data_IF_101320934367
#
_entry.id   IF_101320934367
#
_cell.length_a   1.000
_cell.length_b   1.000
_cell.length_c   1.000
_cell.angle_alpha   90.00
_cell.angle_beta   90.00
_cell.angle_gamma   90.00
#
_symmetry.space_group_name_H-M   'P 1'
#
loop_
_entity.id
_entity.type
_entity.pdbx_description
1 polymer ?
#
# COMPACT_ATOMS: atom_id res chain seq x y z
N UNK A 1 36.67 8.03 -73.46
CA UNK A 1 35.50 8.09 -72.38
C UNK A 1 35.61 7.56 -71.07
N UNK A 2 36.34 7.97 -69.62
CA UNK A 2 36.82 7.63 -68.71
C UNK A 2 35.90 7.40 -67.77
N UNK A 3 35.17 6.71 -67.34
CA UNK A 3 33.79 6.13 -66.11
C UNK A 3 34.67 6.39 -64.38
N UNK A 4 33.81 7.22 -64.00
CA UNK A 4 34.49 7.49 -62.67
C UNK A 4 33.90 6.07 -61.38
N UNK A 5 35.15 5.71 -60.91
CA UNK A 5 34.96 4.89 -60.10
C UNK A 5 34.54 5.37 -58.25
N UNK A 6 33.37 4.76 -58.41
CA UNK A 6 32.44 5.19 -56.53
C UNK A 6 32.92 5.02 -55.87
N UNK A 7 33.77 5.76 -54.76
CA UNK A 7 34.07 5.59 -53.23
C UNK A 7 33.41 5.08 -52.30
N UNK A 8 33.64 3.60 -51.83
CA UNK A 8 32.69 3.26 -51.00
C UNK A 8 32.86 4.14 -49.49
N UNK A 9 31.68 3.60 -48.68
CA UNK A 9 31.54 4.80 -47.80
C UNK A 9 32.39 4.13 -46.57
N UNK A 10 33.07 4.30 -45.46
CA UNK A 10 33.88 3.68 -44.52
C UNK A 10 33.10 3.03 -43.60
N UNK A 11 33.35 1.84 -43.24
CA UNK A 11 32.56 1.17 -41.99
C UNK A 11 32.32 1.85 -40.95
N UNK A 12 31.74 2.10 -40.16
CA UNK A 12 31.53 2.74 -38.80
C UNK A 12 32.34 1.54 -37.58
N UNK A 13 33.41 1.94 -36.89
CA UNK A 13 33.23 0.51 -35.96
C UNK A 13 32.55 0.25 -34.56
N UNK A 14 32.07 -0.36 -34.85
CA UNK A 14 31.21 -1.05 -33.48
C UNK A 14 31.49 -0.36 -32.32
N UNK A 15 30.54 0.27 -31.61
CA UNK A 15 30.63 0.74 -30.31
C UNK A 15 30.90 0.22 -28.72
N UNK A 16 31.95 0.12 -28.48
CA UNK A 16 32.24 -0.81 -27.12
C UNK A 16 31.08 -0.56 -26.39
N UNK A 17 30.54 -1.93 -25.90
CA UNK A 17 29.40 -2.51 -25.30
C UNK A 17 30.20 -2.21 -23.36
N UNK A 18 29.70 -1.43 -22.99
CA UNK A 18 30.21 -1.15 -21.67
C UNK A 18 30.28 -2.67 -20.80
N UNK A 19 31.21 -3.08 -19.92
CA UNK A 19 31.71 -3.95 -19.21
C UNK A 19 30.43 -4.20 -18.46
N UNK A 20 30.13 -5.43 -18.11
CA UNK A 20 28.63 -5.32 -16.83
C UNK A 20 29.48 -4.69 -15.50
N UNK A 21 29.07 -4.05 -14.77
CA UNK A 21 29.45 -3.84 -13.62
C UNK A 21 29.86 -5.10 -12.55
N UNK A 22 30.71 -4.62 -11.49
CA UNK A 22 31.26 -5.64 -10.54
C UNK A 22 30.27 -5.55 -9.53
N UNK A 23 29.65 -6.80 -8.06
CA UNK A 23 28.54 -6.53 -7.70
C UNK A 23 29.17 -5.72 -6.16
N UNK A 24 30.40 -5.15 -6.40
CA UNK A 24 31.09 -4.01 -5.04
C UNK A 24 30.72 -2.47 -5.83
N UNK A 25 30.91 -2.41 -6.94
CA UNK A 25 30.72 -1.34 -8.02
C UNK A 25 29.02 -1.60 -7.52
N UNK A 26 28.12 -2.06 -7.82
CA UNK A 26 26.33 -1.87 -7.49
C UNK A 26 26.47 -1.86 -6.10
N UNK A 27 27.10 -2.12 -5.14
CA UNK A 27 26.74 -1.99 -3.71
C UNK A 27 27.47 -0.76 -2.99
N UNK A 28 28.51 -0.34 -3.59
CA UNK A 28 29.11 1.26 -3.45
C UNK A 28 28.04 2.39 -4.07
N UNK A 29 27.78 1.76 -5.63
CA UNK A 29 26.17 2.32 -6.05
C UNK A 29 25.17 2.94 -5.14
N UNK A 30 24.71 1.67 -4.47
CA UNK A 30 23.12 1.46 -4.03
C UNK A 30 23.07 2.55 -2.66
N UNK A 31 24.44 2.32 -1.57
CA UNK A 31 24.62 2.68 -0.85
C UNK A 31 24.43 4.33 -0.77
N UNK A 32 25.48 5.09 -2.00
CA UNK A 32 25.22 6.21 -2.00
C UNK A 32 23.81 6.56 -2.32
N UNK A 33 22.80 6.09 -3.25
CA UNK A 33 21.90 6.61 -3.44
C UNK A 33 20.74 6.46 -2.36
N UNK A 34 20.82 5.60 -1.08
CA UNK A 34 20.20 5.78 0.04
C UNK A 34 20.66 6.91 1.46
N UNK A 35 22.29 7.37 0.82
CA UNK A 35 22.34 8.80 1.67
C UNK A 35 22.19 9.26 1.18
N UNK A 36 21.82 10.00 -0.33
CA UNK A 36 21.03 11.13 -1.05
C UNK A 36 19.61 11.16 -0.35
N UNK A 37 18.99 9.81 -0.31
CA UNK A 37 17.65 9.58 0.26
C UNK A 37 17.08 10.35 1.99
N UNK A 38 18.67 10.17 2.35
CA UNK A 38 18.39 10.50 3.85
C UNK A 38 18.52 11.81 4.05
N UNK A 39 19.41 12.56 2.99
CA UNK A 39 19.69 14.18 3.14
C UNK A 39 18.50 14.57 2.44
N UNK A 40 18.05 13.96 1.34
CA UNK A 40 16.44 14.78 1.15
C UNK A 40 15.27 14.52 2.13
N UNK A 41 14.93 13.20 3.00
CA UNK A 41 14.26 13.24 3.98
C UNK A 41 14.27 13.97 5.08
N UNK A 42 15.32 14.80 5.51
CA UNK A 42 15.87 15.53 6.38
C UNK A 42 15.41 17.22 5.98
N UNK A 43 15.15 17.68 4.59
CA UNK A 43 14.82 18.86 4.24
C UNK A 43 12.87 18.31 4.38
N UNK A 44 12.48 17.50 4.33
CA UNK A 44 11.19 17.09 4.64
C UNK A 44 10.68 17.43 5.66
N UNK A 45 10.97 18.85 6.50
CA UNK A 45 10.40 18.98 7.92
C UNK A 45 8.86 19.96 7.40
N UNK A 46 7.79 18.29 7.90
CA UNK A 46 6.65 18.62 7.72
C UNK A 46 6.95 18.65 9.65
N UNK A 47 5.79 19.21 10.40
CA UNK A 47 5.62 18.91 11.95
C UNK A 47 5.71 17.87 12.52
N UNK A 48 5.96 16.83 11.84
CA UNK A 48 6.72 15.55 12.42
C UNK A 48 5.70 14.67 13.32
N UNK A 49 4.51 15.34 13.66
CA UNK A 49 3.29 14.18 14.53
C UNK A 49 2.85 13.38 13.62
N UNK A 50 3.51 12.24 13.30
CA UNK A 50 2.35 11.53 12.62
C UNK A 50 1.33 10.81 13.59
N UNK A 51 0.35 11.76 13.40
CA UNK A 51 -1.75 11.31 14.12
C UNK A 51 -1.15 9.94 14.38
N UNK A 52 -1.21 9.90 16.01
CA UNK A 52 -1.24 8.48 16.92
C UNK A 52 -2.87 7.97 16.50
N UNK A 53 -2.86 7.48 15.13
CA UNK A 53 -4.45 6.31 14.94
C UNK A 53 -4.41 5.59 16.05
N UNK A 54 -5.66 5.79 16.73
CA UNK A 54 -6.52 4.65 17.64
C UNK A 54 -6.87 3.69 16.58
N UNK A 55 -6.63 2.16 17.27
CA UNK A 55 -6.97 1.49 16.50
C UNK A 55 -8.45 1.20 16.53
N UNK A 56 -9.22 0.21 15.52
CA UNK A 56 -10.57 0.27 15.47
C UNK A 56 -10.81 -1.10 16.37
N UNK A 57 -12.24 -1.21 17.17
CA UNK A 57 -12.14 -2.39 17.92
C UNK A 57 -13.43 -2.48 17.49
N UNK A 58 -13.62 -4.00 16.93
CA UNK A 58 -14.52 -4.58 16.91
C UNK A 58 -14.99 -5.28 18.00
N UNK A 59 -15.93 -5.54 19.22
CA UNK A 59 -16.09 -6.21 20.33
C UNK A 59 -16.59 -7.34 20.21
N UNK A 60 -16.04 -8.77 21.32
CA UNK A 60 -17.06 -9.34 20.98
C UNK A 60 -18.18 -9.90 21.45
N UNK A 61 -18.89 -9.03 21.74
CA UNK A 61 -20.06 -9.01 21.88
C UNK A 61 -20.72 -8.81 20.16
N UNK A 62 -20.36 -7.74 19.35
CA UNK A 62 -20.82 -7.58 17.80
C UNK A 62 -20.85 -8.78 17.29
N UNK A 63 -19.81 -9.64 17.42
CA UNK A 63 -19.22 -11.12 16.30
C UNK A 63 -20.18 -12.05 16.53
N UNK A 64 -20.61 -12.09 17.75
CA UNK A 64 -21.69 -12.94 18.42
C UNK A 64 -20.85 -14.61 17.82
N UNK A 65 -19.95 -14.89 17.86
CA UNK A 65 -19.15 -16.21 17.16
C UNK A 65 -18.80 -16.79 18.28
N UNK A 66 -19.16 -16.65 19.42
CA UNK A 66 -18.75 -17.58 20.83
C UNK A 66 -17.37 -17.36 20.72
N UNK A 67 -16.95 -16.51 20.63
CA UNK A 67 -14.77 -16.22 21.05
C UNK A 67 -15.17 -15.39 21.87
N UNK A 68 -14.81 -15.25 22.98
CA UNK A 68 -14.53 -14.35 23.77
C UNK A 68 -13.72 -13.58 23.55
N UNK A 69 -13.19 -12.48 22.55
CA UNK A 69 -12.15 -12.09 22.33
C UNK A 69 -12.68 -10.40 21.52
N UNK A 70 -11.87 -9.33 21.75
CA UNK A 70 -12.78 -8.58 21.05
C UNK A 70 -11.78 -8.60 19.28
N UNK A 71 -11.72 -8.55 18.15
CA UNK A 71 -11.62 -8.06 16.83
C UNK A 71 -10.81 -6.35 17.07
N UNK A 72 -9.06 -6.90 17.13
CA UNK A 72 -8.14 -4.94 17.47
C UNK A 72 -7.64 -4.66 15.80
N UNK A 73 -8.29 -3.77 14.70
CA UNK A 73 -7.46 -3.41 13.68
C UNK A 73 -6.80 -2.48 14.41
N UNK A 74 -5.41 -2.91 14.07
CA UNK A 74 -4.23 -2.21 14.72
C UNK A 74 -3.87 -1.31 13.27
N UNK A 75 -3.35 0.44 13.79
CA UNK A 75 -2.43 0.55 12.67
C UNK A 75 -1.35 0.15 12.38
N UNK A 76 -0.66 0.43 10.80
CA UNK A 76 0.39 -0.26 10.36
C UNK A 76 1.70 0.28 10.84
N UNK A 77 2.35 -0.26 11.59
CA UNK A 77 3.54 0.18 12.05
C UNK A 77 4.77 0.12 11.11
N UNK A 78 4.79 -0.62 9.74
CA UNK A 78 5.78 -0.76 9.06
C UNK A 78 5.77 -0.22 7.95
N UNK A 79 6.69 0.54 6.93
CA UNK A 79 6.40 1.39 5.81
C UNK A 79 5.66 0.08 4.89
N UNK A 80 5.79 -1.24 5.08
CA UNK A 80 5.36 -2.23 3.94
C UNK A 80 3.88 -2.38 4.12
N UNK A 81 3.76 -2.49 5.59
CA UNK A 81 2.46 -2.55 5.72
C UNK A 81 1.53 -0.85 5.48
N UNK A 82 2.24 -0.07 5.97
CA UNK A 82 1.41 1.12 5.78
C UNK A 82 1.39 2.28 3.72
N UNK A 83 2.13 1.68 3.21
CA UNK A 83 2.13 1.26 1.95
C UNK A 83 1.01 0.22 1.29
N UNK A 84 0.63 -0.63 1.96
CA UNK A 84 -0.23 -1.68 1.64
C UNK A 84 -1.21 -1.41 2.12
N UNK A 85 -1.64 -0.42 3.00
CA UNK A 85 -2.99 -0.37 3.42
C UNK A 85 -3.12 1.22 2.84
N UNK A 86 -2.58 1.98 2.08
CA UNK A 86 -2.46 3.13 1.25
C UNK A 86 -3.11 2.73 -0.06
N UNK A 87 -2.50 1.76 -0.74
CA UNK A 87 -2.88 1.25 -1.60
C UNK A 87 -4.39 0.85 -1.98
N UNK A 88 -4.69 -0.18 -0.83
CA UNK A 88 -5.78 -1.05 -0.22
C UNK A 88 -6.71 0.21 -0.31
N UNK A 89 -7.04 1.48 0.24
CA UNK A 89 -8.17 2.51 0.46
C UNK A 89 -8.46 3.04 -0.42
N UNK A 90 -7.02 3.13 -1.83
CA UNK A 90 -7.28 3.80 -2.90
C UNK A 90 -8.48 2.71 -3.88
N UNK A 91 -8.47 1.52 -3.89
CA UNK A 91 -8.78 0.85 -4.15
C UNK A 91 -10.04 0.16 -4.25
N UNK A 92 -10.78 0.92 -2.86
CA UNK A 92 -11.76 0.37 -1.79
C UNK A 92 -11.32 -1.46 -1.76
N UNK A 93 -10.11 -1.58 -1.53
CA UNK A 93 -9.92 -3.20 -1.07
C UNK A 93 -10.19 -3.25 0.44
N UNK A 94 -11.52 -3.31 1.15
CA UNK A 94 -11.83 -3.59 2.32
C UNK A 94 -11.37 -4.72 3.00
N UNK A 95 -11.50 -5.87 2.04
CA UNK A 95 -10.80 -7.43 2.23
C UNK A 95 -9.29 -7.04 2.70
N UNK A 96 -8.43 -5.96 2.00
CA UNK A 96 -6.84 -6.18 2.32
C UNK A 96 -7.07 -4.82 3.29
N UNK A 97 -7.59 -4.07 3.84
CA UNK A 97 -7.68 -3.49 4.58
C UNK A 97 -7.91 -4.07 5.96
N UNK A 98 -9.02 -5.13 6.04
CA UNK A 98 -8.77 -5.83 7.18
C UNK A 98 -7.35 -6.70 7.49
N UNK A 99 -7.20 -7.19 6.38
CA UNK A 99 -6.22 -8.04 6.09
C UNK A 99 -4.77 -7.53 7.07
N UNK A 100 -4.87 -6.41 6.55
CA UNK A 100 -3.09 -5.88 7.24
C UNK A 100 -3.16 -4.88 8.31
N UNK A 101 -4.73 -5.13 9.03
CA UNK A 101 -4.93 -4.34 10.11
C UNK A 101 -5.33 -5.46 11.33
N UNK A 102 -5.79 -6.33 11.28
CA UNK A 102 -5.45 -7.10 11.99
C UNK A 102 -5.39 -8.53 11.74
N UNK A 103 -5.06 -8.50 10.85
CA UNK A 103 -4.65 -10.55 10.20
C UNK A 103 -5.87 -11.07 9.60
N UNK A 104 -5.34 -12.11 8.74
CA UNK A 104 -6.04 -13.12 8.42
C UNK A 104 -7.17 -13.62 9.37
N UNK A 105 -6.86 -13.48 10.57
CA UNK A 105 -7.97 -14.23 12.19
C UNK A 105 -8.77 -13.38 11.75
N UNK A 106 -8.44 -11.99 12.01
CA UNK A 106 -9.71 -11.10 12.32
C UNK A 106 -10.73 -11.08 10.96
N UNK A 107 -9.86 -11.32 10.04
CA UNK A 107 -10.81 -11.11 8.49
C UNK A 107 -11.31 -12.10 8.89
N UNK A 108 -11.02 -13.52 8.88
CA UNK A 108 -11.87 -14.51 8.97
C UNK A 108 -12.80 -14.78 10.20
N UNK A 109 -12.59 -13.78 11.08
CA UNK A 109 -13.72 -13.57 12.08
C UNK A 109 -14.79 -12.62 11.71
N UNK A 110 -14.41 -11.46 11.22
CA UNK A 110 -15.02 -10.61 10.37
C UNK A 110 -16.41 -11.18 9.22
N UNK A 111 -15.68 -11.82 8.57
CA UNK A 111 -16.50 -12.57 7.20
C UNK A 111 -17.42 -13.65 7.77
N UNK A 112 -17.04 -14.53 8.65
CA UNK A 112 -18.32 -15.53 9.23
C UNK A 112 -19.20 -14.65 10.00
N UNK A 113 -18.90 -13.42 10.83
CA UNK A 113 -20.00 -12.74 11.46
C UNK A 113 -20.71 -12.56 10.68
N UNK A 114 -20.30 -11.48 9.26
CA UNK A 114 -21.36 -10.80 8.43
C UNK A 114 -21.74 -11.94 7.80
N UNK A 115 -21.73 -12.88 7.33
CA UNK A 115 -22.51 -14.48 6.62
C UNK A 115 -23.04 -14.66 7.51
N UNK A 116 -23.58 -14.48 9.37
CA UNK A 116 -24.52 -15.21 9.63
C UNK A 116 -25.49 -14.17 9.56
N UNK A 117 -24.66 -12.97 9.71
CA UNK A 117 -26.24 -11.89 10.39
C UNK A 117 -26.78 -11.40 9.12
N UNK A 118 -26.09 -11.74 7.97
CA UNK A 118 -26.74 -11.27 6.37
C UNK A 118 -28.19 -11.58 6.27
N UNK A 119 -28.89 -11.61 5.50
CA UNK A 119 -30.48 -11.84 4.98
C UNK A 119 -29.81 -12.87 3.41
N UNK A 120 -28.56 -12.75 3.15
CA UNK A 120 -28.25 -13.62 1.97
C UNK A 120 -26.29 -12.94 1.49
N UNK A 121 -25.98 -13.33 0.51
CA UNK A 121 -25.07 -12.65 0.47
C UNK A 121 -24.25 -11.56 -0.32
N UNK A 122 -25.16 -11.20 -1.04
CA UNK A 122 -25.26 -9.45 -1.68
C UNK A 122 -25.06 -8.60 -0.50
N UNK A 123 -26.42 -8.99 0.65
CA UNK A 123 -26.40 -8.38 2.09
C UNK A 123 -24.96 -7.89 2.68
N UNK A 124 -24.75 -9.76 3.13
CA UNK A 124 -23.18 -9.80 3.56
C UNK A 124 -22.31 -8.51 2.51
N UNK A 125 -22.45 -8.86 1.49
CA UNK A 125 -20.89 -8.12 0.95
C UNK A 125 -21.23 -6.41 1.13
N UNK A 126 -22.30 -6.10 0.95
CA UNK A 126 -22.67 -4.65 1.66
C UNK A 126 -22.56 -4.04 2.72
N UNK A 127 -22.72 -5.10 3.51
CA UNK A 127 -22.57 -4.82 5.52
C UNK A 127 -20.92 -4.64 5.11
N UNK A 128 -20.54 -5.55 4.59
CA UNK A 128 -18.45 -5.90 4.87
C UNK A 128 -18.10 -4.57 4.08
N UNK A 129 -18.52 -4.12 3.18
CA UNK A 129 -18.33 -2.77 2.50
C UNK A 129 -18.44 -1.73 3.29
N UNK A 130 -20.08 -1.40 3.92
CA UNK A 130 -20.49 -0.20 4.91
C UNK A 130 -19.30 -0.29 6.26
N UNK A 131 -19.32 -1.79 6.33
CA UNK A 131 -17.75 -1.99 7.86
C UNK A 131 -16.55 -1.19 7.50
N UNK A 132 -16.09 -1.51 5.99
CA UNK A 132 -14.44 -1.32 5.56
C UNK A 132 -14.36 0.17 5.63
N UNK A 133 -15.98 1.18 4.67
CA UNK A 133 -15.99 2.52 4.82
C UNK A 133 -16.02 3.29 6.43
N UNK A 134 -16.13 2.54 7.25
CA UNK A 134 -16.29 2.87 8.84
C UNK A 134 -14.61 2.81 9.12
N UNK A 135 -14.41 1.87 8.95
CA UNK A 135 -12.94 2.02 9.52
C UNK A 135 -12.05 2.35 8.83
N UNK A 136 -12.11 3.40 7.61
CA UNK A 136 -11.59 3.92 6.87
C UNK A 136 -11.54 5.67 7.17
N UNK A 137 -12.77 5.91 7.69
CA UNK A 137 -13.61 7.13 8.13
C UNK A 137 -12.81 7.62 9.71
N UNK A 138 -12.95 6.34 10.30
CA UNK A 138 -11.92 6.27 11.45
C UNK A 138 -10.22 6.34 11.32
N UNK A 139 -10.01 5.87 10.54
CA UNK A 139 -8.31 6.14 10.30
C UNK A 139 -8.09 7.69 9.58
N UNK A 140 -8.78 7.92 8.56
CA UNK A 140 -8.43 9.03 7.85
C UNK A 140 -9.52 10.77 8.20
N UNK A 141 -10.19 10.49 9.40
CA UNK A 141 -11.58 11.08 9.73
C UNK A 141 -12.51 11.10 8.86
N UNK A 142 -13.87 12.05 9.55
CA UNK A 142 -15.07 11.54 9.04
C UNK A 142 -15.21 12.46 7.35
N UNK A 143 -16.01 11.59 6.54
CA UNK A 143 -16.20 11.18 5.65
C UNK A 143 -14.98 11.29 4.32
N UNK A 144 -13.66 10.85 4.76
CA UNK A 144 -12.54 10.45 4.49
C UNK A 144 -12.97 9.29 3.40
N UNK A 145 -13.90 8.44 3.46
CA UNK A 145 -14.30 7.17 2.96
C UNK A 145 -14.90 7.74 1.04
N UNK A 146 -15.66 8.91 1.34
CA UNK A 146 -16.56 9.26 0.07
C UNK A 146 -15.60 10.26 -0.77
N UNK A 147 -14.38 10.48 -0.39
CA UNK A 147 -13.95 11.24 -1.29
C UNK A 147 -13.00 10.11 -2.35
N UNK A 148 -12.93 10.08 -3.51
CA UNK A 148 -12.37 9.51 -4.28
C UNK A 148 -11.02 9.25 -4.44
N UNK A 149 -10.30 7.89 -3.97
CA UNK A 149 -9.21 8.28 -3.35
C UNK A 149 -8.34 7.74 -2.02
N UNK A 150 -9.55 8.31 -0.71
CA UNK A 150 -9.37 7.98 0.46
C UNK A 150 -8.40 8.85 1.18
N UNK A 151 -8.05 10.29 0.83
CA UNK A 151 -7.71 11.48 1.43
C UNK A 151 -8.24 11.84 2.34
N UNK A 152 -7.73 12.16 3.59
CA UNK A 152 -8.17 13.20 4.49
C UNK A 152 -9.36 14.08 4.13
N UNK A 153 -10.65 13.73 5.20
CA UNK A 153 -11.31 15.24 4.53
C UNK A 153 -11.24 16.34 5.55
N UNK A 154 -10.64 16.93 5.18
CA UNK A 154 -10.26 18.26 5.63
C UNK A 154 -11.04 19.37 6.30
#
# INVERSE_FOLDING_TARGET
MASPTKKAPAKKAPAKKAAPRTAEQRNADNVSRFAEFRARAQKIREDGSIPELKPYIVTAAELDDGIDADVVLSPPTTLAQRTALDRAIRNSDFVSIVAIMGGEGALNRMVAAFDRIADDVNDATRLFAGFGYSVVNHLNGKGAADVPGGTPAS
#
